data_IF_594003877166
#
_entry.id   IF_594003877166
#
_cell.length_a   1.000
_cell.length_b   1.000
_cell.length_c   1.000
_cell.angle_alpha   90.00
_cell.angle_beta   90.00
_cell.angle_gamma   90.00
#
_symmetry.space_group_name_H-M   'P 1'
#
loop_
_entity.id
_entity.type
_entity.pdbx_description
1 polymer ?
#
# COMPACT_ATOMS: atom_id res chain seq x y z
N UNK A 1 0.79 10.50 -82.99
CA UNK A 1 0.94 9.32 -82.63
C UNK A 1 0.99 8.95 -80.98
N UNK A 2 -0.10 8.35 -80.53
CA UNK A 2 -0.68 8.02 -79.35
C UNK A 2 -0.85 8.96 -78.12
N UNK A 3 -2.20 9.48 -78.02
CA UNK A 3 -3.43 8.53 -77.93
C UNK A 3 -3.51 7.35 -76.80
N UNK A 4 -4.83 7.22 -75.93
CA UNK A 4 -5.63 6.43 -75.18
C UNK A 4 -4.61 6.40 -74.08
N UNK A 5 -5.19 7.10 -72.62
CA UNK A 5 -6.31 6.24 -72.01
C UNK A 5 -5.82 4.75 -70.70
N UNK A 6 -6.40 4.74 -69.74
CA UNK A 6 -7.40 5.47 -68.86
C UNK A 6 -7.28 4.64 -67.62
N UNK A 7 -7.42 5.55 -66.39
CA UNK A 7 -8.70 4.94 -64.83
C UNK A 7 -8.50 3.59 -64.74
N UNK A 8 -7.92 3.34 -63.49
CA UNK A 8 -8.46 2.69 -62.55
C UNK A 8 -8.52 3.26 -60.88
N UNK A 9 -10.14 3.84 -60.99
CA UNK A 9 -10.68 4.21 -59.46
C UNK A 9 -10.63 2.69 -58.33
N UNK A 10 -9.94 2.99 -57.70
CA UNK A 10 -10.65 2.83 -56.30
C UNK A 10 -11.42 2.01 -55.66
N UNK A 11 -11.77 1.88 -54.04
CA UNK A 11 -12.55 1.11 -53.05
C UNK A 11 -12.42 -0.94 -53.19
N UNK A 12 -12.52 -1.56 -52.43
CA UNK A 12 -13.01 -1.35 -51.41
C UNK A 12 -12.20 -2.32 -50.06
N UNK A 13 -12.61 -2.28 -48.87
CA UNK A 13 -12.77 -2.99 -48.09
C UNK A 13 -11.58 -3.85 -47.40
N UNK A 14 -11.48 -4.24 -46.31
CA UNK A 14 -12.02 -4.47 -44.88
C UNK A 14 -11.43 -3.80 -43.57
N UNK A 15 -12.14 -3.25 -42.85
CA UNK A 15 -12.18 -3.19 -41.42
C UNK A 15 -11.21 -4.05 -40.43
N UNK A 16 -10.48 -3.47 -40.07
CA UNK A 16 -9.95 -4.08 -38.81
C UNK A 16 -9.46 -3.64 -37.11
N UNK A 17 -10.56 -3.46 -36.72
CA UNK A 17 -10.76 -2.60 -34.84
C UNK A 17 -9.44 -3.64 -34.61
N UNK A 18 -8.00 -2.81 -34.57
CA UNK A 18 -6.85 -3.46 -33.86
C UNK A 18 -6.89 -2.62 -32.54
N UNK A 19 -7.76 -3.89 -31.42
CA UNK A 19 -8.08 -3.20 -30.12
C UNK A 19 -6.46 -2.66 -29.68
N UNK A 20 -6.66 -1.78 -29.55
CA UNK A 20 -5.50 -0.52 -28.09
C UNK A 20 -5.90 -1.36 -26.68
N UNK A 21 -5.82 -2.36 -26.72
CA UNK A 21 -5.63 -3.20 -25.12
C UNK A 21 -4.30 -4.00 -25.04
N UNK A 22 -3.72 -3.91 -24.10
CA UNK A 22 -3.09 -4.57 -22.94
C UNK A 22 -1.58 -3.97 -23.58
N UNK A 23 -1.13 -3.03 -23.22
CA UNK A 23 0.31 -2.31 -22.68
C UNK A 23 0.40 -1.68 -21.33
N UNK A 24 -0.43 -2.23 -20.15
CA UNK A 24 -0.56 -2.07 -18.75
C UNK A 24 0.40 -3.66 -18.04
N UNK A 25 0.82 -4.39 -18.92
CA UNK A 25 2.00 -5.23 -17.86
C UNK A 25 3.36 -5.25 -18.35
N UNK A 26 3.62 -4.22 -17.77
CA UNK A 26 5.07 -3.62 -17.93
C UNK A 26 5.25 -4.38 -16.65
N UNK A 27 5.69 -5.63 -16.74
CA UNK A 27 6.25 -6.21 -15.30
C UNK A 27 6.78 -5.72 -14.26
N UNK A 28 6.62 -5.23 -12.98
CA UNK A 28 7.40 -4.74 -12.33
C UNK A 28 8.53 -5.79 -11.62
N UNK A 29 8.86 -6.70 -12.32
CA UNK A 29 9.65 -8.31 -11.99
C UNK A 29 10.20 -7.58 -10.59
N UNK A 30 10.05 -7.30 -9.82
CA UNK A 30 10.64 -6.96 -8.18
C UNK A 30 9.61 -7.58 -7.29
N UNK A 31 9.99 -8.63 -6.60
CA UNK A 31 8.53 -8.90 -5.38
C UNK A 31 9.33 -7.47 -4.64
N UNK A 32 10.42 -7.00 -4.61
CA UNK A 32 10.39 -5.65 -3.26
C UNK A 32 9.52 -4.19 -3.49
N UNK A 33 8.57 -4.25 -2.59
CA UNK A 33 7.54 -3.23 -2.99
C UNK A 33 8.05 -1.90 -2.62
N UNK A 34 9.27 -1.48 -2.08
CA UNK A 34 10.26 -0.38 -2.28
C UNK A 34 10.57 -0.39 -3.73
N UNK A 35 11.00 -1.20 -3.93
CA UNK A 35 11.61 -1.04 -5.81
C UNK A 35 10.25 -0.55 -6.84
N UNK A 36 9.02 -1.01 -6.52
CA UNK A 36 8.36 -0.47 -7.14
C UNK A 36 7.94 0.61 -6.88
N UNK A 37 7.70 1.28 -5.64
CA UNK A 37 7.52 2.43 -5.33
C UNK A 37 8.57 3.91 -5.85
N UNK A 38 9.71 3.47 -5.68
CA UNK A 38 10.97 4.02 -6.23
C UNK A 38 10.99 4.71 -7.71
N UNK A 39 10.19 3.32 -8.14
CA UNK A 39 9.66 3.88 -10.21
C UNK A 39 8.49 4.70 -10.04
N UNK A 40 7.86 4.85 -9.28
CA UNK A 40 6.38 5.05 -9.46
C UNK A 40 6.30 6.72 -9.01
N UNK A 41 7.19 7.04 -7.42
CA UNK A 41 7.10 8.38 -6.99
C UNK A 41 7.39 9.57 -8.15
N UNK A 42 8.53 9.59 -9.05
CA UNK A 42 8.99 10.35 -9.85
C UNK A 42 7.95 10.40 -11.00
N UNK A 43 7.15 9.77 -11.28
CA UNK A 43 6.17 9.41 -12.50
C UNK A 43 4.75 10.26 -11.88
N UNK A 44 4.84 10.58 -11.05
CA UNK A 44 3.21 10.95 -10.21
C UNK A 44 3.66 12.29 -9.77
N UNK A 45 4.96 12.33 -9.14
CA UNK A 45 5.61 13.93 -8.88
C UNK A 45 5.54 14.99 -10.19
N UNK A 46 6.18 14.47 -11.17
CA UNK A 46 5.62 15.24 -12.43
C UNK A 46 4.03 15.41 -13.10
N UNK A 47 3.93 14.05 -12.54
CA UNK A 47 1.64 14.45 -12.97
C UNK A 47 1.14 15.54 -12.11
N UNK A 48 1.15 15.42 -10.89
CA UNK A 48 0.74 16.35 -9.75
C UNK A 48 1.52 18.24 -10.62
N UNK A 49 2.82 17.99 -10.60
CA UNK A 49 3.64 19.38 -11.45
C UNK A 49 2.74 19.75 -12.32
N UNK A 50 2.46 19.28 -13.43
CA UNK A 50 1.73 19.49 -14.37
C UNK A 50 0.37 19.57 -14.37
N UNK A 51 -0.40 18.67 -13.31
CA UNK A 51 -1.94 19.18 -13.02
C UNK A 51 -1.92 20.83 -12.09
N UNK A 52 -1.41 20.49 -11.43
CA UNK A 52 -1.18 22.26 -10.72
C UNK A 52 -0.90 23.11 -11.47
N UNK A 53 -0.41 23.24 -11.98
CA UNK A 53 -0.42 24.20 -13.19
C UNK A 53 -1.36 24.32 -14.30
N UNK A 54 -2.10 23.49 -14.43
CA UNK A 54 -3.23 23.47 -15.46
C UNK A 54 -4.63 23.76 -14.41
N UNK A 55 -4.62 23.29 -13.15
CA UNK A 55 -5.65 23.42 -12.44
C UNK A 55 -5.28 24.22 -11.29
N UNK A 56 -4.87 24.38 -10.99
CA UNK A 56 -4.15 24.96 -9.02
C UNK A 56 -5.39 26.30 -8.31
N UNK A 57 -6.15 26.41 -9.75
CA UNK A 57 -6.99 27.84 -9.24
C UNK A 57 -8.54 27.06 -9.02
N UNK A 58 -8.82 26.17 -10.17
CA UNK A 58 -10.14 25.31 -9.63
C UNK A 58 -10.60 25.08 -8.76
N UNK A 59 -11.55 25.11 -7.95
CA UNK A 59 -12.55 24.73 -7.15
C UNK A 59 -13.29 23.53 -7.68
N UNK A 60 -12.82 22.57 -6.56
CA UNK A 60 -13.76 21.42 -6.55
C UNK A 60 -14.70 20.73 -6.16
N UNK A 61 -15.20 19.69 -6.23
CA UNK A 61 -17.07 19.15 -5.75
C UNK A 61 -17.45 18.19 -6.25
N UNK A 62 -18.46 17.30 -6.19
CA UNK A 62 -19.07 16.66 -5.08
C UNK A 62 -18.50 15.37 -4.67
N UNK A 63 -18.68 14.81 -3.75
CA UNK A 63 -18.23 13.40 -2.71
C UNK A 63 -19.04 12.80 -3.22
N UNK A 64 -18.43 11.57 -3.47
CA UNK A 64 -18.77 9.94 -4.11
C UNK A 64 -18.02 9.25 -2.90
N UNK A 65 -18.85 8.07 -2.69
CA UNK A 65 -18.68 6.68 -1.93
C UNK A 65 -17.37 6.24 -1.78
N UNK A 66 -16.64 5.35 -0.90
CA UNK A 66 -15.16 5.37 -0.93
C UNK A 66 -14.98 4.38 -2.09
N UNK A 67 -13.98 4.62 -2.60
CA UNK A 67 -12.96 3.69 -3.96
C UNK A 67 -11.67 3.79 -3.13
N UNK A 68 -11.30 2.55 -3.68
CA UNK A 68 -9.85 2.44 -3.32
C UNK A 68 -9.04 2.16 -4.48
N UNK A 69 -8.42 3.62 -4.72
CA UNK A 69 -7.70 3.50 -6.03
C UNK A 69 -8.45 3.40 -7.71
N UNK A 70 -10.14 3.89 -7.15
CA UNK A 70 -10.73 3.77 -8.38
C UNK A 70 -11.37 2.78 -8.43
N UNK A 71 -10.92 1.54 -7.36
CA UNK A 71 -11.47 0.16 -7.47
C UNK A 71 -12.85 0.51 -6.40
N UNK A 72 -14.16 -0.44 -6.13
CA UNK A 72 -15.25 -0.35 -5.87
C UNK A 72 -14.82 -2.05 -4.76
N UNK A 73 -15.44 -1.91 -3.43
CA UNK A 73 -15.17 -3.00 -2.85
C UNK A 73 -15.46 -4.25 -3.08
N UNK A 74 -16.14 -4.47 -4.23
CA UNK A 74 -16.96 -5.92 -4.56
C UNK A 74 -16.02 -5.78 -5.77
N UNK A 75 -15.14 -5.19 -6.41
CA UNK A 75 -14.09 -5.34 -7.41
C UNK A 75 -12.82 -5.32 -7.14
N UNK A 76 -12.30 -5.04 -5.77
CA UNK A 76 -11.35 -5.55 -4.71
C UNK A 76 -12.03 -7.23 -4.58
N UNK A 77 -12.84 -7.80 -3.83
CA UNK A 77 -12.99 -9.21 -3.73
C UNK A 77 -12.47 -9.64 -4.64
N UNK A 78 -12.86 -9.44 -6.00
CA UNK A 78 -12.52 -10.18 -6.80
C UNK A 78 -11.48 -10.05 -7.61
N UNK A 79 -10.44 -9.17 -7.37
CA UNK A 79 -9.41 -9.27 -7.72
C UNK A 79 -8.12 -9.22 -6.80
N UNK A 80 -8.07 -8.70 -5.46
CA UNK A 80 -7.22 -9.42 -4.77
C UNK A 80 -6.70 -10.91 -4.22
N UNK A 81 -5.62 -11.74 -4.17
CA UNK A 81 -5.23 -12.69 -4.04
C UNK A 81 -6.00 -13.08 -2.80
N UNK A 82 -6.49 -14.21 -2.65
CA UNK A 82 -6.73 -14.85 -1.33
C UNK A 82 -6.06 -15.99 -0.50
N UNK A 83 -6.27 -15.91 0.67
CA UNK A 83 -5.67 -16.90 1.54
C UNK A 83 -5.88 -18.30 0.49
N UNK A 84 -4.87 -19.18 1.10
CA UNK A 84 -4.92 -20.46 0.84
C UNK A 84 -6.21 -21.32 1.43
N UNK A 85 -7.26 -21.25 0.66
CA UNK A 85 -8.52 -22.23 1.51
C UNK A 85 -9.50 -20.93 2.25
N UNK A 86 -8.91 -19.92 2.08
CA UNK A 86 -9.78 -18.42 2.10
C UNK A 86 -10.73 -18.28 1.34
N UNK A 87 -11.81 -17.85 1.32
CA UNK A 87 -12.42 -17.05 0.84
C UNK A 87 -12.55 -15.33 0.98
N UNK A 88 -11.62 -14.67 2.11
CA UNK A 88 -11.91 -13.36 2.19
C UNK A 88 -10.44 -13.00 1.32
N UNK A 89 -10.28 -12.07 1.06
CA UNK A 89 -9.07 -11.26 0.20
C UNK A 89 -8.16 -10.90 1.64
N UNK A 90 -6.42 -11.02 1.36
CA UNK A 90 -5.50 -10.56 2.70
C UNK A 90 -5.13 -8.94 2.53
N UNK A 91 -5.31 -8.71 3.86
CA UNK A 91 -5.11 -7.20 3.96
C UNK A 91 -3.88 -6.61 3.44
N UNK A 92 -3.01 -7.21 3.30
CA UNK A 92 -1.58 -7.82 2.30
C UNK A 92 -2.02 -7.21 0.86
N UNK A 93 -2.44 -7.90 0.32
CA UNK A 93 -2.80 -7.09 -1.33
C UNK A 93 -3.85 -5.88 -0.97
N UNK A 94 -4.83 -5.43 -0.02
CA UNK A 94 -5.27 -4.35 -0.22
C UNK A 94 -4.18 -3.13 0.37
N UNK A 95 -3.03 -3.69 1.19
CA UNK A 95 -2.20 -2.67 0.86
C UNK A 95 -1.41 -2.17 -0.20
N UNK A 96 -0.89 -3.25 -0.96
CA UNK A 96 -0.08 -2.92 -1.76
C UNK A 96 -1.10 -2.59 -2.96
N UNK A 97 -2.23 -2.89 -2.91
CA UNK A 97 -2.89 -1.80 -3.57
C UNK A 97 -2.73 -0.22 -3.23
N UNK A 98 -3.18 -0.12 -2.72
CA UNK A 98 -2.89 1.08 -2.37
C UNK A 98 -2.01 2.09 -2.19
N UNK A 99 -0.94 1.25 -2.37
CA UNK A 99 0.51 1.89 -2.23
C UNK A 99 0.76 2.10 -3.43
N UNK A 100 0.72 1.03 -4.65
CA UNK A 100 1.02 0.93 -5.74
C UNK A 100 0.11 1.02 -7.03
N UNK A 101 -0.76 1.16 -6.85
CA UNK A 101 -2.20 1.61 -7.72
C UNK A 101 -2.56 0.49 -8.44
N UNK A 102 -1.52 -0.99 -8.15
CA UNK A 102 -1.93 -2.14 -9.23
C UNK A 102 -2.15 -3.25 -8.41
N UNK A 103 -2.65 -4.22 -8.91
CA UNK A 103 -3.23 -5.47 -8.33
C UNK A 103 -2.09 -6.24 -7.96
N UNK A 104 -1.50 -6.93 -6.85
CA UNK A 104 -0.33 -7.39 -6.47
C UNK A 104 -0.74 -9.31 -7.27
N UNK A 105 0.71 -9.61 -7.36
CA UNK A 105 0.35 -11.40 -7.58
C UNK A 105 0.39 -11.76 -6.49
N UNK A 106 0.41 -13.07 -6.20
CA UNK A 106 0.40 -14.30 -4.74
C UNK A 106 1.56 -14.10 -4.43
N UNK A 107 2.82 -14.19 -5.48
CA UNK A 107 4.06 -14.06 -4.28
C UNK A 107 4.40 -12.61 -3.77
N UNK A 108 3.52 -11.45 -4.53
CA UNK A 108 3.90 -10.31 -3.99
C UNK A 108 3.82 -9.99 -2.49
N UNK A 109 2.35 -10.77 -2.62
CA UNK A 109 1.51 -10.75 -1.33
C UNK A 109 2.18 -11.70 0.17
N UNK A 110 2.58 -12.83 -0.86
CA UNK A 110 3.47 -13.90 0.13
C UNK A 110 4.83 -13.28 1.09
N UNK A 111 5.39 -12.71 -0.26
CA UNK A 111 6.49 -11.41 0.16
C UNK A 111 6.22 -10.74 1.15
N UNK A 112 5.16 -10.14 0.82
CA UNK A 112 4.80 -8.51 2.15
C UNK A 112 4.56 -9.38 3.05
N UNK A 113 3.43 -10.72 3.57
CA UNK A 113 2.94 -11.68 4.45
C UNK A 113 4.51 -11.98 5.24
N UNK A 114 5.76 -12.25 4.41
CA UNK A 114 6.73 -12.51 5.29
C UNK A 114 7.56 -11.52 5.94
N UNK A 115 7.78 -10.23 4.90
CA UNK A 115 8.54 -9.12 5.26
C UNK A 115 7.41 -8.64 6.88
N UNK A 116 6.32 -8.91 6.59
CA UNK A 116 5.47 -8.51 8.20
C UNK A 116 5.94 -9.07 9.18
N UNK A 117 5.68 -10.58 9.06
CA UNK A 117 6.12 -11.26 10.17
C UNK A 117 7.59 -11.27 10.27
N UNK A 118 8.54 -10.43 9.62
CA UNK A 118 10.07 -10.84 10.79
C UNK A 118 9.75 -9.15 11.32
N UNK A 119 8.73 -8.23 11.01
CA UNK A 119 9.34 -6.87 11.54
C UNK A 119 7.62 -6.95 12.77
N UNK A 120 7.75 -7.78 13.33
CA UNK A 120 6.45 -7.93 13.81
C UNK A 120 6.81 -7.78 15.53
N UNK A 121 7.94 -8.02 15.72
CA UNK A 121 9.00 -8.20 16.62
C UNK A 121 8.71 -6.74 17.88
N UNK A 122 8.05 -6.63 19.46
CA UNK A 122 7.48 -5.85 20.51
C UNK A 122 9.15 -5.92 21.11
N UNK A 123 9.64 -4.16 21.24
CA UNK A 123 10.66 -3.53 22.26
C UNK A 123 10.05 -4.24 23.44
N UNK A 124 10.98 -4.92 24.19
CA UNK A 124 10.99 -5.15 25.81
C UNK A 124 9.88 -4.06 26.89
N UNK A 125 10.57 -2.81 26.49
CA UNK A 125 10.07 -1.55 26.87
C UNK A 125 8.47 -1.24 26.82
N UNK A 126 8.20 -1.69 25.72
CA UNK A 126 6.56 -1.85 25.17
C UNK A 126 5.83 -2.88 25.62
N UNK A 127 6.34 -4.15 25.98
CA UNK A 127 6.07 -4.87 26.42
C UNK A 127 5.28 -4.72 27.92
N UNK A 128 6.39 -4.43 28.64
CA UNK A 128 6.65 -4.17 30.01
C UNK A 128 5.74 -3.06 30.58
N UNK A 129 5.30 -1.82 29.29
CA UNK A 129 4.55 -1.14 29.70
C UNK A 129 2.81 -1.48 29.73
N UNK A 130 2.56 -2.30 28.81
CA UNK A 130 1.57 -2.79 28.53
C UNK A 130 0.80 -3.58 29.53
N UNK A 131 1.67 -4.76 30.01
CA UNK A 131 1.71 -5.58 31.24
C UNK A 131 1.30 -4.81 32.14
N UNK A 132 1.58 -3.47 32.44
CA UNK A 132 1.88 -2.80 33.78
C UNK A 132 0.29 -1.80 33.78
N UNK A 133 -0.50 -1.82 32.68
CA UNK A 133 -1.58 -0.98 32.49
C UNK A 133 -2.74 -1.52 33.73
N UNK A 134 -3.13 -0.95 34.36
CA UNK A 134 -4.17 -0.88 35.50
C UNK A 134 -5.62 -1.41 34.26
N UNK A 135 -6.37 -2.24 35.03
CA UNK A 135 -7.63 -3.05 34.05
C UNK A 135 -8.89 -2.29 33.55
N UNK A 136 -8.73 -0.83 34.37
CA UNK A 136 -9.48 0.22 34.46
C UNK A 136 -9.48 1.19 32.90
N UNK A 137 -8.07 1.14 32.51
CA UNK A 137 -7.34 1.78 31.53
C UNK A 137 -8.43 1.49 30.28
N UNK A 138 -9.05 2.04 29.29
CA UNK A 138 -9.88 1.79 28.19
C UNK A 138 -8.56 1.33 27.23
N UNK A 139 -8.88 0.05 26.57
CA UNK A 139 -8.10 -1.01 25.04
C UNK A 139 -7.33 0.47 24.27
N UNK A 140 -8.54 1.15 23.84
CA UNK A 140 -8.08 1.87 23.04
C UNK A 140 -6.50 3.04 23.32
N UNK A 141 -7.03 3.61 24.70
CA UNK A 141 -5.82 4.37 25.18
C UNK A 141 -4.31 3.41 25.81
N UNK A 142 -4.60 2.22 26.20
CA UNK A 142 -3.41 1.33 25.95
C UNK A 142 -2.88 1.07 25.10
N UNK A 143 -3.52 1.01 23.42
CA UNK A 143 -2.81 1.22 22.44
C UNK A 143 -2.52 2.18 21.81
N UNK A 144 -3.29 3.25 22.09
CA UNK A 144 -2.90 5.01 21.53
C UNK A 144 -1.20 4.90 22.33
N UNK A 145 -1.50 4.54 23.83
CA UNK A 145 0.10 4.84 24.44
C UNK A 145 1.39 4.26 23.96
N UNK A 146 0.78 2.72 23.94
CA UNK A 146 2.05 1.84 23.06
C UNK A 146 2.23 1.98 21.52
N UNK A 147 1.53 2.40 20.55
CA UNK A 147 1.98 3.45 19.54
C UNK A 147 3.09 4.86 20.07
N UNK A 148 2.48 5.58 21.12
CA UNK A 148 3.08 6.40 20.62
C UNK A 148 4.48 5.96 21.64
N UNK A 149 4.60 5.10 22.43
CA UNK A 149 6.25 4.34 23.01
C UNK A 149 7.00 3.70 22.21
N UNK A 150 6.39 3.59 21.00
CA UNK A 150 7.14 2.42 19.73
C UNK A 150 7.43 3.66 19.01
N UNK A 151 7.30 4.92 19.41
CA UNK A 151 8.12 5.78 18.00
C UNK A 151 9.69 5.89 18.62
N UNK A 152 9.94 5.51 19.78
CA UNK A 152 11.44 5.03 20.41
C UNK A 152 12.07 4.54 19.00
N UNK A 153 11.41 3.92 18.47
CA UNK A 153 12.19 2.96 17.37
C UNK A 153 12.25 3.58 15.60
N UNK A 154 11.72 4.67 15.67
CA UNK A 154 11.34 5.49 14.62
C UNK A 154 12.89 5.51 13.83
N UNK A 155 13.50 5.55 12.66
CA UNK A 155 14.40 5.68 11.91
C UNK A 155 13.72 7.36 11.23
N UNK A 156 12.95 7.20 11.04
CA UNK A 156 12.57 8.59 10.22
C UNK A 156 12.85 9.59 11.74
N UNK A 157 12.52 9.61 12.72
CA UNK A 157 12.64 10.75 13.55
C UNK A 157 14.10 10.76 13.97
N UNK A 158 14.88 10.18 13.72
CA UNK A 158 16.59 9.79 14.29
C UNK A 158 17.13 10.42 12.99
N UNK A 159 16.86 9.77 11.59
CA UNK A 159 17.49 10.24 10.30
C UNK A 159 17.05 12.03 10.22
N UNK A 160 16.08 12.31 10.11
CA UNK A 160 15.49 14.09 10.05
C UNK A 160 15.75 14.59 11.51
N UNK A 161 16.67 13.87 11.94
CA UNK A 161 17.23 15.11 13.25
C UNK A 161 18.55 15.35 12.85
N UNK A 162 19.54 13.86 11.86
CA UNK A 162 20.47 14.18 10.91
C UNK A 162 20.59 14.80 9.93
N UNK A 163 19.07 15.57 9.28
CA UNK A 163 19.25 16.51 8.35
C UNK A 163 19.24 16.08 6.95
N UNK A 164 18.59 14.43 6.82
CA UNK A 164 18.14 14.06 6.04
C UNK A 164 17.66 14.79 4.29
N UNK A 165 18.31 15.09 3.31
CA UNK A 165 17.36 15.54 2.17
C UNK A 165 16.11 15.17 2.07
N UNK A 166 15.20 16.07 1.83
CA UNK A 166 13.66 16.03 1.83
C UNK A 166 13.33 14.82 0.67
N UNK A 167 14.24 14.52 -0.28
CA UNK A 167 13.84 13.50 -1.15
C UNK A 167 13.77 12.20 -0.72
N UNK A 168 14.37 11.77 0.18
CA UNK A 168 14.54 10.43 0.77
C UNK A 168 13.73 9.92 1.90
N UNK A 169 12.81 11.23 2.59
CA UNK A 169 11.86 11.29 3.07
C UNK A 169 11.07 10.10 3.13
N UNK A 170 10.67 9.66 1.75
CA UNK A 170 9.36 8.95 1.49
C UNK A 170 10.06 7.02 2.24
N UNK A 171 11.28 6.84 2.11
CA UNK A 171 12.44 5.89 2.22
C UNK A 171 12.36 5.79 3.27
N UNK A 172 12.61 6.58 4.47
CA UNK A 172 12.31 6.05 5.98
C UNK A 172 11.05 5.87 6.67
N UNK A 173 10.53 6.50 5.95
CA UNK A 173 8.36 6.76 6.19
C UNK A 173 8.04 5.34 5.75
N UNK A 174 8.57 4.94 4.34
CA UNK A 174 8.14 3.74 4.37
C UNK A 174 8.43 2.18 5.37
N UNK A 175 10.09 2.26 5.98
CA UNK A 175 10.63 1.54 6.56
C UNK A 175 9.47 1.76 8.07
N UNK A 176 9.46 3.08 8.78
CA UNK A 176 8.95 3.18 9.85
C UNK A 176 6.99 3.10 9.97
N UNK A 177 6.69 2.62 8.25
CA UNK A 177 5.39 2.52 8.58
C UNK A 177 4.97 0.97 8.38
N UNK A 178 5.89 0.24 7.68
CA UNK A 178 5.96 -0.84 7.53
C UNK A 178 6.43 -1.64 8.93
N UNK A 179 7.17 -1.32 9.56
CA UNK A 179 7.32 -1.96 10.78
C UNK A 179 6.35 -1.92 11.81
N UNK A 180 5.48 -0.28 11.94
CA UNK A 180 4.48 -0.17 12.40
C UNK A 180 3.34 -1.03 11.85
N UNK A 181 2.80 -1.31 11.33
CA UNK A 181 2.08 -1.97 10.45
C UNK A 181 1.82 -3.60 11.10
N UNK A 182 3.32 -3.92 11.24
CA UNK A 182 3.73 -4.80 11.41
C UNK A 182 3.64 -5.67 13.10
N UNK A 183 3.75 -4.37 13.86
CA UNK A 183 3.61 -4.16 15.06
C UNK A 183 2.58 -4.13 15.58
N UNK A 184 1.47 -3.45 15.05
CA UNK A 184 0.46 -3.63 15.00
C UNK A 184 -0.77 -4.69 16.12
N UNK A 185 -0.39 -5.68 15.13
CA UNK A 185 -1.26 -6.89 15.65
C UNK A 185 -0.71 -7.66 17.18
N UNK A 186 0.44 -7.23 17.23
CA UNK A 186 1.09 -7.81 18.46
C UNK A 186 0.72 -6.90 19.78
N UNK A 187 0.50 -5.52 19.39
CA UNK A 187 0.53 -5.00 20.37
C UNK A 187 -1.04 -4.76 20.71
N UNK A 188 -1.71 -4.96 19.92
CA UNK A 188 -2.99 -4.91 20.41
C UNK A 188 -3.55 -6.28 20.57
N UNK A 189 -3.14 -7.53 20.12
CA UNK A 189 -2.97 -8.77 21.09
C UNK A 189 -2.55 -8.67 22.21
N UNK A 190 -1.43 -8.25 22.86
CA UNK A 190 -1.19 -7.98 24.17
C UNK A 190 -1.75 -7.27 24.60
N UNK A 191 -2.55 -6.20 24.47
CA UNK A 191 -3.27 -5.72 24.88
C UNK A 191 -5.00 -5.92 25.16
N UNK A 192 -5.62 -6.71 24.07
CA UNK A 192 -6.97 -7.68 24.29
C UNK A 192 -6.45 -8.97 25.25
N UNK A 193 -5.39 -9.11 25.26
CA UNK A 193 -4.71 -10.84 26.61
C UNK A 193 -5.33 -10.38 28.00
N UNK A 194 -4.11 -8.81 27.95
CA UNK A 194 -4.29 -7.98 29.26
C UNK A 194 -5.09 -8.02 29.82
N UNK A 195 -6.42 -7.24 29.03
CA UNK A 195 -7.39 -6.94 29.45
C UNK A 195 -8.80 -8.08 30.08
N UNK A 196 -8.50 -8.82 29.14
CA UNK A 196 -9.95 -10.20 28.62
C UNK A 196 -9.83 -11.22 29.54
N UNK A 197 -8.49 -11.56 29.37
CA UNK A 197 -7.75 -13.21 29.73
C UNK A 197 -7.16 -13.39 30.75
N UNK A 198 -6.14 -12.22 31.49
CA UNK A 198 -5.58 -12.33 32.32
C UNK A 198 -3.79 -12.73 31.69
N UNK A 199 -2.82 -12.85 32.89
CA UNK A 199 -1.53 -12.65 32.61
C UNK A 199 -0.86 -14.62 32.74
N UNK A 200 -2.53 -15.12 32.34
CA UNK A 200 -1.93 -16.46 32.62
C UNK A 200 -0.72 -17.43 31.00
N UNK A 201 -1.11 -16.84 30.48
CA UNK A 201 -1.50 -17.28 29.26
C UNK A 201 -0.70 -15.92 28.01
N UNK A 202 0.38 -15.07 28.22
CA UNK A 202 0.82 -14.56 27.63
C UNK A 202 1.36 -14.88 25.99
N UNK A 203 0.69 -14.96 24.62
CA UNK A 203 1.29 -15.23 23.26
C UNK A 203 2.59 -14.71 23.15
N UNK A 204 3.81 -15.59 23.09
CA UNK A 204 4.92 -14.84 22.44
C UNK A 204 4.93 -14.54 21.07
N UNK A 205 4.97 -13.56 20.23
CA UNK A 205 5.11 -12.72 19.50
C UNK A 205 6.19 -13.68 18.86
#
# INVERSE_FOLDING_TARGET
MALLTAAAQLWGAKNTSCFVLAARHASASSTNLKGVLANLIPKEQARIKTFRQQHGKTVVGQITGIRFRGHSIPECEKLLPKAKGGEETLPEGLFWLLVTDQIPTEEQVSWLSQDWAKRAALPTHVITMLDKFPVNLHPVSQLSAAITALSSESNFARAYAECVHRTKYWELIYEDCMGLIAKLPCAAAKQYWGHWIGPTISPTC
#
